data_IF_174551908447
#
_entry.id   IF_174551908447
#
_cell.length_a   1.000
_cell.length_b   1.000
_cell.length_c   1.000
_cell.angle_alpha   90.00
_cell.angle_beta   90.00
_cell.angle_gamma   90.00
#
_symmetry.space_group_name_H-M   'P 1'
#
loop_
_entity.id
_entity.type
_entity.pdbx_description
1 polymer ?
#
# COMPACT_ATOMS: atom_id res chain seq x y z
N UNK A 1 -7.42 0.85 20.02
CA UNK A 1 -7.27 1.73 19.02
C UNK A 1 -7.72 1.11 17.46
N UNK A 2 -7.88 2.15 16.28
CA UNK A 2 -8.62 1.75 14.81
C UNK A 2 -6.65 1.26 14.21
N UNK A 3 -7.23 0.13 13.35
CA UNK A 3 -6.43 -0.14 12.47
C UNK A 3 -5.42 1.48 11.44
N UNK A 4 -6.42 2.16 11.60
CA UNK A 4 -5.36 3.18 10.52
C UNK A 4 -4.52 3.51 11.83
N UNK A 5 -4.74 3.97 13.14
CA UNK A 5 -4.34 4.29 13.96
C UNK A 5 -2.75 3.56 14.12
N UNK A 6 -2.97 2.26 14.64
CA UNK A 6 -2.20 1.16 14.67
C UNK A 6 -1.40 0.91 13.31
N UNK A 7 -1.72 1.32 12.18
CA UNK A 7 -0.66 1.46 11.23
C UNK A 7 0.01 2.74 10.77
N UNK A 8 -0.46 3.66 11.72
CA UNK A 8 0.35 5.33 12.03
C UNK A 8 1.42 4.96 12.91
N UNK A 9 1.25 4.45 13.70
CA UNK A 9 2.14 4.21 15.01
C UNK A 9 3.19 3.41 14.56
N UNK A 10 3.04 2.18 14.01
CA UNK A 10 3.95 1.34 13.09
C UNK A 10 4.88 1.53 12.42
N UNK A 11 4.40 2.72 11.87
CA UNK A 11 5.19 3.53 10.34
C UNK A 11 6.10 4.52 10.65
N UNK A 12 5.58 4.89 11.71
CA UNK A 12 6.42 6.22 12.94
C UNK A 12 7.25 5.51 13.51
N UNK A 13 7.22 4.45 14.25
CA UNK A 13 8.41 3.36 15.24
C UNK A 13 9.34 2.73 13.88
N UNK A 14 8.72 2.56 12.64
CA UNK A 14 9.91 2.40 11.87
C UNK A 14 10.65 3.37 11.60
N UNK A 15 10.47 4.64 11.49
CA UNK A 15 11.40 5.75 11.43
C UNK A 15 11.40 5.90 9.71
N UNK A 16 9.97 5.37 9.48
CA UNK A 16 9.68 5.68 7.78
C UNK A 16 9.86 7.17 7.31
N UNK A 17 10.29 7.72 6.53
CA UNK A 17 10.70 9.29 5.73
C UNK A 17 8.83 9.75 5.27
N UNK A 18 8.55 10.84 5.76
CA UNK A 18 7.19 11.00 5.53
C UNK A 18 6.15 10.13 6.24
N UNK A 19 6.73 9.73 7.73
CA UNK A 19 5.64 9.05 8.29
C UNK A 19 4.52 9.67 8.93
N UNK A 20 4.42 11.18 9.12
CA UNK A 20 3.42 11.89 9.29
C UNK A 20 2.32 12.39 8.81
N UNK A 21 2.77 12.59 7.44
CA UNK A 21 1.95 12.35 5.83
C UNK A 21 1.54 11.39 5.73
N UNK A 22 1.83 9.83 5.88
CA UNK A 22 1.15 8.82 5.84
C UNK A 22 0.29 8.75 6.82
N UNK A 23 0.47 8.85 8.11
CA UNK A 23 -0.83 9.19 9.23
C UNK A 23 -1.42 10.14 8.81
N UNK A 24 -1.63 10.65 7.88
CA UNK A 24 -2.96 11.58 7.85
C UNK A 24 -3.43 10.94 7.15
N UNK A 25 -3.07 10.36 6.24
CA UNK A 25 -4.02 9.41 5.27
C UNK A 25 -4.09 7.93 5.23
N UNK A 26 -4.05 7.46 6.38
CA UNK A 26 -3.75 6.27 7.19
C UNK A 26 -5.74 5.70 7.00
N UNK A 27 -6.41 6.41 7.12
CA UNK A 27 -7.89 6.20 6.87
C UNK A 27 -8.36 5.83 5.73
N UNK A 28 -8.12 6.84 4.75
CA UNK A 28 -8.07 6.49 3.31
C UNK A 28 -7.88 5.24 2.82
N UNK A 29 -6.03 5.15 3.18
CA UNK A 29 -5.97 3.87 3.00
C UNK A 29 -6.46 2.48 3.19
N UNK A 30 -6.75 2.61 4.41
CA UNK A 30 -7.85 1.34 5.41
C UNK A 30 -8.92 1.46 4.49
N UNK A 31 -9.89 2.11 4.53
CA UNK A 31 -11.03 2.18 3.72
C UNK A 31 -10.75 1.87 2.01
N UNK A 32 -9.71 2.38 1.43
CA UNK A 32 -9.64 1.85 0.16
C UNK A 32 -9.31 0.20 -0.03
N UNK A 33 -8.33 -0.67 1.30
CA UNK A 33 -7.54 -1.45 1.49
C UNK A 33 -9.01 -2.08 1.32
N UNK A 34 -9.69 -2.20 2.76
CA UNK A 34 -11.16 -2.77 2.88
C UNK A 34 -12.37 -3.31 1.45
N UNK A 35 -12.34 -1.94 0.75
CA UNK A 35 -13.38 -2.01 -0.27
C UNK A 35 -12.51 -2.58 -1.70
N UNK A 36 -11.59 -3.29 -1.65
CA UNK A 36 -11.02 -4.06 -2.78
C UNK A 36 -10.57 -5.55 -2.09
N UNK A 37 -10.81 -5.25 -0.44
CA UNK A 37 -10.30 -7.08 0.03
C UNK A 37 -8.79 -7.17 -0.46
N UNK A 38 -7.64 -6.21 0.23
CA UNK A 38 -6.33 -5.95 0.05
C UNK A 38 -6.22 -5.46 1.40
N UNK A 39 -4.84 -6.59 1.82
CA UNK A 39 -4.28 -6.22 2.78
C UNK A 39 -3.52 -4.97 3.21
N UNK A 40 -4.49 -3.79 4.30
CA UNK A 40 -3.61 -3.13 4.71
C UNK A 40 -2.53 -2.87 4.12
N UNK A 41 -1.59 -3.56 5.27
CA UNK A 41 0.22 -3.21 5.61
C UNK A 41 0.44 -3.51 4.11
N UNK A 42 0.20 -4.72 3.37
CA UNK A 42 0.73 -4.44 1.50
C UNK A 42 0.71 -3.30 1.12
N UNK A 43 -0.59 -2.46 1.15
CA UNK A 43 -0.76 -0.99 0.54
C UNK A 43 0.30 -0.17 1.11
N UNK A 44 0.33 -0.37 2.58
CA UNK A 44 1.30 1.17 3.35
C UNK A 44 2.95 0.27 2.67
N UNK A 45 2.83 -0.64 2.37
CA UNK A 45 4.20 -0.89 2.03
C UNK A 45 4.55 -0.61 0.65
N UNK A 46 3.65 -0.64 -0.32
CA UNK A 46 3.42 -0.48 -1.54
C UNK A 46 3.81 0.90 -1.65
N UNK A 47 2.95 2.07 -0.96
CA UNK A 47 3.27 3.17 -1.76
C UNK A 47 4.66 3.81 -0.77
N UNK A 48 5.03 3.07 0.55
CA UNK A 48 6.32 3.27 0.88
C UNK A 48 7.77 3.37 -0.15
N UNK A 49 7.68 2.02 -0.74
CA UNK A 49 8.38 1.49 -1.81
C UNK A 49 8.24 2.44 -3.33
N UNK A 50 7.12 2.91 -3.47
CA UNK A 50 6.56 3.95 -4.92
C UNK A 50 7.01 5.37 -4.64
N UNK A 51 6.42 5.97 -3.45
CA UNK A 51 6.88 7.24 -3.21
C UNK A 51 7.89 7.65 -2.33
N UNK A 52 8.23 7.10 -1.00
CA UNK A 52 8.60 6.91 0.30
C UNK A 52 7.51 8.11 0.53
N UNK A 53 6.11 7.85 0.37
CA UNK A 53 4.99 8.80 0.98
C UNK A 53 5.18 10.69 0.66
N UNK A 54 5.85 10.55 -0.72
CA UNK A 54 6.02 11.48 -1.18
C UNK A 54 4.79 12.32 -2.46
N UNK A 55 3.29 12.79 -2.02
CA UNK A 55 2.76 13.15 -2.75
C UNK A 55 2.71 13.73 -4.30
N UNK A 56 4.14 14.51 -4.35
CA UNK A 56 4.26 14.96 -5.72
C UNK A 56 5.23 14.35 -6.60
N UNK A 57 5.49 13.09 -6.09
CA UNK A 57 6.89 11.70 -7.09
C UNK A 57 6.03 11.87 -8.05
N UNK A 58 7.05 12.29 -8.97
CA UNK A 58 7.18 11.62 -10.39
C UNK A 58 8.71 10.83 -10.85
N UNK A 59 8.25 9.91 -11.30
CA UNK A 59 9.55 9.06 -12.01
C UNK A 59 9.52 9.31 -13.54
N UNK A 60 10.82 8.90 -14.03
CA UNK A 60 11.91 8.54 -14.80
C UNK A 60 10.26 8.59 -16.08
N UNK A 61 9.73 7.55 -15.34
CA UNK A 61 8.65 7.01 -16.58
C UNK A 61 7.64 7.72 -16.95
N UNK A 62 7.55 8.84 -15.87
CA UNK A 62 5.64 9.33 -15.69
C UNK A 62 5.21 8.98 -14.84
N UNK A 63 5.05 7.79 -14.05
CA UNK A 63 4.15 7.15 -13.26
C UNK A 63 4.00 8.72 -12.08
N UNK A 64 3.34 8.38 -11.62
CA UNK A 64 3.11 9.56 -10.43
C UNK A 64 2.05 9.90 -9.15
N UNK A 65 2.49 10.89 -7.84
CA UNK A 65 2.08 10.74 -7.20
C UNK A 65 2.19 9.49 -6.11
N UNK A 66 1.51 9.10 -4.93
CA UNK A 66 2.06 8.29 -3.90
C UNK A 66 2.17 6.67 -4.71
N UNK A 67 1.10 6.26 -5.28
CA UNK A 67 0.87 5.11 -5.82
C UNK A 67 1.67 5.23 -7.32
N UNK A 68 2.28 5.98 -7.60
CA UNK A 68 3.18 6.01 -8.92
C UNK A 68 2.50 5.38 -9.75
N UNK A 69 1.27 5.41 -10.69
CA UNK A 69 0.17 5.34 -11.09
C UNK A 69 1.06 6.33 -12.54
N UNK A 70 0.65 5.45 -13.39
CA UNK A 70 0.89 5.70 -14.91
C UNK A 70 -0.23 6.43 -15.91
N UNK A 71 -0.54 7.59 -15.77
CA UNK A 71 -1.55 8.28 -16.40
C UNK A 71 -2.05 7.59 -17.46
N UNK A 72 -1.23 6.85 -18.76
CA UNK A 72 -2.30 6.77 -19.67
C UNK A 72 -2.36 4.70 -18.91
N UNK A 73 -2.30 4.46 -18.13
CA UNK A 73 -2.74 3.15 -17.43
C UNK A 73 -4.04 3.76 -16.70
N UNK A 74 -4.24 4.65 -16.56
CA UNK A 74 -5.69 5.30 -16.27
C UNK A 74 -7.00 4.67 -17.10
N UNK A 75 -6.52 4.65 -17.48
CA UNK A 75 -7.30 4.71 -19.28
C UNK A 75 -7.30 3.07 -19.54
N UNK A 76 -6.71 2.31 -19.16
CA UNK A 76 -6.51 0.62 -19.71
C UNK A 76 -7.65 0.10 -19.63
N UNK A 77 -7.82 -0.62 -20.82
CA UNK A 77 -8.89 -1.61 -21.29
C UNK A 77 -10.06 -1.22 -20.83
N UNK A 78 -11.00 -0.12 -21.05
CA UNK A 78 -12.42 -0.05 -21.10
C UNK A 78 -12.46 -0.24 -19.60
N UNK A 79 -13.21 0.37 -18.70
CA UNK A 79 -13.81 0.38 -17.34
C UNK A 79 -12.95 0.12 -16.51
N UNK A 80 -12.12 -1.30 -16.13
CA UNK A 80 -11.54 -1.94 -15.39
C UNK A 80 -11.13 -0.89 -13.86
N UNK A 81 -10.54 0.03 -14.35
CA UNK A 81 -10.21 1.93 -13.09
C UNK A 81 -10.42 2.88 -13.58
N UNK A 82 -11.60 3.04 -14.43
CA UNK A 82 -12.18 4.32 -14.81
C UNK A 82 -11.40 5.24 -15.41
N UNK A 83 -11.59 6.75 -15.44
CA UNK A 83 -11.37 7.94 -16.05
C UNK A 83 -10.18 7.83 -16.14
N UNK A 84 -9.55 8.20 -17.03
CA UNK A 84 -8.18 8.58 -17.67
C UNK A 84 -7.91 9.75 -16.40
N UNK A 85 -6.88 9.71 -15.74
CA UNK A 85 -5.96 10.89 -15.11
C UNK A 85 -4.70 11.50 -15.15
N UNK A 86 -5.02 12.76 -14.64
CA UNK A 86 -3.60 13.59 -15.25
C UNK A 86 -2.53 13.35 -14.02
N UNK A 87 -1.16 13.15 -14.02
CA UNK A 87 -0.38 13.55 -13.27
C UNK A 87 -0.69 14.30 -12.05
N UNK A 88 -1.17 15.76 -12.44
CA UNK A 88 -2.11 16.71 -11.28
C UNK A 88 -3.24 16.05 -10.64
N UNK A 89 -4.15 15.14 -11.21
CA UNK A 89 -4.69 14.53 -10.31
C UNK A 89 -4.44 13.55 -9.25
N UNK A 90 -3.24 13.04 -9.11
CA UNK A 90 -2.81 11.68 -9.11
C UNK A 90 -1.85 12.44 -8.21
N UNK A 91 -1.54 13.51 -8.23
CA UNK A 91 -0.69 14.07 -7.13
C UNK A 91 -1.84 14.34 -5.46
N UNK A 92 -3.06 14.27 -5.88
CA UNK A 92 -4.01 14.39 -4.70
C UNK A 92 -3.56 13.32 -3.99
N UNK A 93 -3.62 13.11 -2.59
CA UNK A 93 -2.96 11.69 -1.73
C UNK A 93 -4.43 10.52 -2.24
N UNK A 94 -5.80 11.07 -1.58
CA UNK A 94 -6.36 10.38 -1.44
C UNK A 94 -6.98 9.68 -3.33
N UNK A 95 -6.92 10.91 -4.36
CA UNK A 95 -7.49 10.02 -5.35
C UNK A 95 -6.04 8.78 -6.00
N UNK A 96 -4.35 9.09 -5.70
CA UNK A 96 -3.79 8.29 -5.62
C UNK A 96 -3.96 6.95 -5.04
N UNK A 97 -4.26 7.18 -3.71
CA UNK A 97 -4.34 5.78 -2.81
C UNK A 97 -5.17 5.21 -3.55
N UNK A 98 -6.56 5.58 -3.54
CA UNK A 98 -7.70 4.76 -3.83
C UNK A 98 -7.09 4.36 -5.56
N UNK A 99 -6.85 4.87 -6.41
CA UNK A 99 -6.77 4.33 -8.07
C UNK A 99 -5.47 3.45 -7.95
N UNK A 100 -4.40 3.99 -6.98
CA UNK A 100 -2.82 2.66 -6.84
C UNK A 100 -3.68 1.19 -6.65
N UNK A 101 -4.93 1.44 -5.34
CA UNK A 101 -5.75 0.87 -4.91
C UNK A 101 -6.24 -0.29 -6.15
N UNK A 102 -7.00 0.05 -6.68
CA UNK A 102 -7.42 -0.55 -7.94
C UNK A 102 -6.79 -1.26 -8.55
N UNK A 103 -5.71 -0.51 -8.99
CA UNK A 103 -5.05 -1.35 -9.78
C UNK A 103 -4.09 -2.75 -9.24
N UNK A 104 -3.94 -2.26 -8.24
CA UNK A 104 -3.09 -3.26 -7.17
C UNK A 104 -3.88 -4.59 -6.87
N UNK A 105 -5.15 -4.56 -6.74
CA UNK A 105 -6.17 -5.02 -6.59
C UNK A 105 -6.90 -6.09 -7.80
N UNK A 106 -6.42 -5.28 -8.99
CA UNK A 106 -6.59 -6.05 -10.53
C UNK A 106 -5.41 -7.25 -10.61
N UNK A 107 -4.30 -6.55 -10.24
CA UNK A 107 -3.41 -7.64 -9.83
C UNK A 107 -3.24 -8.63 -9.59
N UNK A 108 -3.95 -8.45 -8.39
CA UNK A 108 -3.65 -9.63 -7.40
C UNK A 108 -5.04 -10.55 -7.48
N UNK A 109 -6.10 -10.20 -7.79
CA UNK A 109 -7.40 -11.22 -8.69
C UNK A 109 -6.82 -11.83 -9.56
N UNK A 110 -6.19 -10.92 -10.51
CA UNK A 110 -5.43 -12.18 -11.84
C UNK A 110 -4.80 -12.62 -11.58
N UNK A 111 -3.79 -13.01 -10.31
CA UNK A 111 -2.77 -13.56 -10.15
C UNK A 111 -3.46 -14.79 -9.37
N UNK A 112 -4.35 -14.59 -8.69
CA UNK A 112 -4.87 -15.47 -7.65
C UNK A 112 -4.83 -15.25 -5.91
N UNK A 113 -5.70 -15.15 -5.39
CA UNK A 113 -5.84 -14.90 -4.08
C UNK A 113 -4.67 -15.64 -3.44
N UNK A 114 -4.26 -14.81 -2.60
CA UNK A 114 -2.40 -14.96 -1.82
C UNK A 114 -1.50 -15.10 -2.40
N UNK A 115 -1.30 -14.22 -3.51
CA UNK A 115 -0.29 -14.72 -4.56
C UNK A 115 0.54 -13.47 -4.79
N UNK A 116 0.48 -12.68 -3.62
CA UNK A 116 0.93 -10.96 -3.11
C UNK A 116 2.62 -10.96 -3.79
N UNK A 117 3.12 -11.86 -4.07
CA UNK A 117 4.63 -11.51 -4.57
C UNK A 117 4.66 -11.33 -6.74
N UNK A 118 3.02 -12.15 -6.49
CA UNK A 118 2.93 -12.40 -7.87
C UNK A 118 2.24 -10.84 -8.54
N UNK A 119 1.24 -10.41 -7.41
CA UNK A 119 0.27 -9.66 -7.74
C UNK A 119 1.01 -7.82 -7.38
N UNK A 120 2.18 -7.71 -6.99
CA UNK A 120 2.95 -6.95 -6.74
C UNK A 120 4.31 -7.04 -7.93
N UNK A 121 4.80 -8.00 -8.31
CA UNK A 121 5.54 -8.52 -9.93
C UNK A 121 4.43 -7.56 -10.59
N UNK A 122 3.32 -8.16 -11.02
CA UNK A 122 2.40 -7.88 -11.76
C UNK A 122 1.97 -6.48 -11.65
N UNK A 123 1.96 -5.12 -10.68
CA UNK A 123 1.79 -4.09 -10.61
C UNK A 123 3.18 -3.32 -11.14
N UNK A 124 4.28 -3.65 -10.58
CA UNK A 124 5.40 -3.10 -11.45
C UNK A 124 5.67 -3.82 -12.84
N UNK A 125 5.29 -4.55 -13.31
CA UNK A 125 6.20 -4.75 -14.23
C UNK A 125 5.12 -5.47 -15.38
N UNK A 126 3.44 -5.22 -15.02
CA UNK A 126 2.48 -5.81 -16.24
C UNK A 126 2.40 -7.36 -16.17
N UNK A 127 2.47 -7.63 -17.64
CA UNK A 127 1.80 -9.20 -17.83
C UNK A 127 3.35 -10.10 -17.84
N UNK A 128 4.77 -9.32 -17.60
CA UNK A 128 5.64 -9.86 -17.51
C UNK A 128 6.07 -11.04 -16.31
N UNK A 129 5.52 -10.69 -15.87
CA UNK A 129 5.06 -11.61 -14.26
C UNK A 129 4.46 -12.50 -14.64
N UNK A 130 3.72 -13.03 -15.57
CA UNK A 130 3.05 -14.24 -15.55
C UNK A 130 3.83 -15.55 -16.39
N UNK A 131 3.71 -16.67 -15.57
CA UNK A 131 4.23 -17.66 -16.13
C UNK A 131 5.87 -18.23 -15.28
N UNK A 132 6.75 -19.39 -15.70
CA UNK A 132 7.25 -19.89 -14.79
C UNK A 132 8.73 -18.94 -14.41
N UNK A 133 9.01 -18.35 -15.90
CA UNK A 133 10.57 -17.07 -15.52
C UNK A 133 9.48 -15.91 -15.70
N UNK A 134 9.15 -15.24 -14.52
CA UNK A 134 8.66 -13.68 -13.93
C UNK A 134 9.97 -12.34 -13.92
N UNK A 135 9.85 -11.58 -14.55
CA UNK A 135 10.65 -11.12 -15.03
C UNK A 135 11.53 -10.25 -13.55
N UNK A 136 12.64 -10.27 -13.47
CA UNK A 136 13.46 -10.34 -12.82
C UNK A 136 13.55 -8.71 -11.62
N UNK A 137 13.37 -7.71 -12.24
CA UNK A 137 13.27 -6.51 -11.78
C UNK A 137 11.90 -6.69 -11.21
N UNK A 138 10.93 -7.08 -11.56
CA UNK A 138 9.64 -7.23 -10.60
C UNK A 138 9.43 -7.99 -9.56
N UNK A 139 10.37 -8.85 -9.77
CA UNK A 139 10.64 -9.83 -8.66
C UNK A 139 10.89 -8.92 -6.92
N UNK A 140 12.04 -8.92 -7.57
CA UNK A 140 13.09 -7.83 -6.49
C UNK A 140 12.35 -6.71 -6.24
N UNK A 141 11.30 -6.15 -6.75
CA UNK A 141 10.60 -4.57 -6.50
C UNK A 141 9.25 -5.73 -5.48
N UNK A 142 8.88 -6.49 -5.96
CA UNK A 142 7.82 -7.47 -4.76
C UNK A 142 8.40 -8.12 -3.33
N UNK A 143 9.82 -8.69 -3.67
CA UNK A 143 10.81 -8.75 -2.47
C UNK A 143 10.89 -7.69 -2.01
N UNK A 144 10.62 -6.38 -2.29
CA UNK A 144 11.09 -5.29 -1.39
C UNK A 144 9.61 -4.68 -0.79
N UNK A 145 8.74 -4.85 -1.22
CA UNK A 145 7.73 -4.23 -0.60
C UNK A 145 7.05 -5.43 0.31
N UNK A 146 7.31 -6.58 0.32
CA UNK A 146 7.20 -7.82 1.15
C UNK A 146 7.79 -7.76 2.02
N UNK A 147 9.31 -7.38 2.47
CA UNK A 147 10.21 -6.83 3.55
C UNK A 147 9.49 -6.11 3.88
N UNK A 148 9.48 -4.89 3.97
CA UNK A 148 8.78 -3.23 4.32
C UNK A 148 7.34 -4.10 4.76
N UNK A 149 6.10 -4.79 4.18
CA UNK A 149 5.46 -5.46 4.73
C UNK A 149 5.40 -6.15 6.38
N UNK A 150 6.59 -7.38 6.05
CA UNK A 150 7.10 -7.81 7.38
C UNK A 150 7.50 -7.19 8.65
N UNK A 151 8.22 -5.84 8.22
CA UNK A 151 8.65 -4.97 9.40
C UNK A 151 7.38 -4.43 9.99
N UNK A 152 6.16 -3.25 8.81
CA UNK A 152 5.13 -3.23 9.60
C UNK A 152 4.58 -4.50 10.60
N UNK A 153 4.14 -5.40 9.91
CA UNK A 153 3.71 -6.51 10.63
C UNK A 153 4.13 -6.56 12.10
N UNK A 154 5.53 -6.80 12.09
CA UNK A 154 6.19 -7.19 13.46
C UNK A 154 5.67 -5.43 14.70
N UNK A 155 6.19 -4.35 14.29
CA UNK A 155 5.63 -3.32 14.49
C UNK A 155 4.13 -3.61 15.05
N UNK A 156 2.93 -3.83 14.31
CA UNK A 156 1.69 -4.27 14.83
C UNK A 156 1.66 -4.85 16.13
N UNK A 157 2.32 -5.70 15.80
CA UNK A 157 1.83 -6.75 17.21
C UNK A 157 2.62 -6.53 18.36
N UNK A 158 3.75 -6.06 18.01
CA UNK A 158 4.32 -5.24 19.26
C UNK A 158 3.27 -4.02 19.65
N UNK A 159 2.76 -3.33 19.18
CA UNK A 159 1.53 -2.59 19.64
C UNK A 159 0.49 -3.05 20.52
N UNK A 160 0.03 -4.00 19.51
CA UNK A 160 -1.45 -5.16 20.32
C UNK A 160 -0.77 -4.99 21.42
N UNK A 161 0.10 -5.79 21.20
CA UNK A 161 0.75 -6.54 22.92
C UNK A 161 0.63 -5.26 23.62
N UNK A 162 1.19 -4.65 23.95
CA UNK A 162 1.20 -3.10 24.49
C UNK A 162 -0.45 -2.68 24.87
N UNK A 163 -1.18 -3.08 24.19
CA UNK A 163 -2.86 -2.52 24.72
C UNK A 163 -3.20 -3.62 25.40
N UNK A 164 -2.74 -5.09 25.11
CA UNK A 164 -3.07 -5.61 26.09
C UNK A 164 -2.74 -5.84 27.43
N UNK A 165 -2.06 -5.31 27.24
CA UNK A 165 -0.69 -5.34 28.84
C UNK A 165 -0.98 -3.87 29.47
N UNK A 166 -1.57 -2.88 29.03
CA UNK A 166 -1.76 -1.77 29.54
C UNK A 166 -3.33 -1.44 30.04
N UNK A 167 -4.28 -2.56 29.81
CA UNK A 167 -4.99 -3.04 30.89
C UNK A 167 -5.04 -3.19 32.17
N UNK A 168 -4.59 -2.14 33.34
CA UNK A 168 -4.31 -2.56 34.76
C UNK A 168 -5.72 -2.72 35.54
N UNK A 169 -5.97 -4.12 35.60
CA UNK A 169 -6.78 -4.45 36.19
C UNK A 169 -7.70 -3.54 37.78
N UNK A 170 -9.35 -3.31 37.34
CA UNK A 170 -9.25 -1.71 37.93
C UNK A 170 -9.68 -2.30 39.06
N UNK A 171 -8.71 -1.60 39.71
CA UNK A 171 -8.90 -2.29 41.25
C UNK A 171 -9.86 -1.86 41.84
N UNK A 172 -11.40 -2.96 42.02
CA UNK A 172 -12.11 -2.88 42.73
C UNK A 172 -11.87 -2.24 44.21
N UNK A 173 -11.39 -1.09 44.58
CA UNK A 173 -11.45 -0.49 46.25
C UNK A 173 -13.04 -0.78 46.27
N UNK A 174 -13.53 -1.94 47.45
CA UNK A 174 -14.35 -1.57 48.21
C UNK A 174 -14.34 -0.65 49.42
#
# INVERSE_FOLDING_TARGET
MTLAELLCMAVLSIGMPNADFACYHMHTLVEASEQNKIDPVILTALIFVESRWSPNAVSRSGACGLTQVMPHWSSGKKESFGKRLTCKQLFDPDTSIRRGTKIFAYWFHRYGKQRYKTALCGYNAGYRCKGNNPYPRGIAYAKKVLRYAKKIRRELRLLKKYEEEDIPGCMMYE
#
